data_IF_454577904353
#
_entry.id   IF_454577904353
#
_cell.length_a   1.000
_cell.length_b   1.000
_cell.length_c   1.000
_cell.angle_alpha   90.00
_cell.angle_beta   90.00
_cell.angle_gamma   90.00
#
_symmetry.space_group_name_H-M   'P 1'
#
loop_
_entity.id
_entity.type
_entity.pdbx_description
1 polymer ?
#
# COMPACT_ATOMS: atom_id res chain seq x y z
N UNK A 1 9.68 28.91 24.98
CA UNK A 1 10.07 27.60 25.25
C UNK A 1 8.32 27.18 25.38
N UNK A 2 8.22 25.99 24.26
CA UNK A 2 6.93 24.75 23.84
C UNK A 2 6.23 23.91 25.29
N UNK A 3 5.71 24.21 25.97
CA UNK A 3 5.37 24.01 26.84
C UNK A 3 4.59 22.86 26.59
N UNK A 4 4.46 21.89 26.22
CA UNK A 4 3.72 20.91 25.83
C UNK A 4 2.80 19.74 26.92
N UNK A 5 3.78 20.39 28.01
CA UNK A 5 2.31 19.84 29.28
C UNK A 5 1.01 20.05 29.26
N UNK A 6 -0.07 19.46 29.35
CA UNK A 6 -1.17 19.23 29.27
C UNK A 6 -2.29 19.06 28.05
N UNK A 7 -1.36 18.36 26.97
CA UNK A 7 -2.41 18.10 25.77
C UNK A 7 -2.15 16.89 25.70
N UNK A 8 -3.47 16.06 25.70
CA UNK A 8 -3.30 14.90 25.02
C UNK A 8 -2.65 13.94 24.13
N UNK A 9 -2.33 12.95 23.75
CA UNK A 9 -0.67 12.08 23.55
C UNK A 9 -1.71 12.15 22.21
N UNK A 10 -2.84 12.07 21.64
CA UNK A 10 -4.03 11.54 20.42
C UNK A 10 -4.26 13.50 19.81
N UNK A 11 -3.96 13.91 20.20
CA UNK A 11 -4.53 15.59 19.66
C UNK A 11 -3.43 15.90 18.57
N UNK A 12 -4.38 15.89 17.18
CA UNK A 12 -3.69 16.22 15.88
C UNK A 12 -3.22 17.53 15.62
N UNK A 13 -3.69 18.83 16.65
CA UNK A 13 -3.48 19.97 16.74
C UNK A 13 -1.81 20.20 17.06
N UNK A 14 -1.52 18.76 18.04
CA UNK A 14 -0.08 18.79 18.68
C UNK A 14 0.65 18.63 17.48
N UNK A 15 0.52 17.35 16.39
CA UNK A 15 1.05 17.10 15.59
C UNK A 15 1.75 18.80 14.84
N UNK A 16 0.76 19.12 14.22
CA UNK A 16 0.21 20.28 13.25
C UNK A 16 1.31 21.59 13.93
N UNK A 17 1.47 21.93 15.30
CA UNK A 17 2.50 22.90 15.87
C UNK A 17 3.51 22.40 15.65
N UNK A 18 4.34 21.10 15.98
CA UNK A 18 5.47 20.48 15.55
C UNK A 18 6.08 20.18 14.02
N UNK A 19 5.10 20.08 13.40
CA UNK A 19 5.55 19.96 11.82
C UNK A 19 4.97 21.92 11.45
N UNK A 20 4.96 22.93 12.04
CA UNK A 20 4.82 23.72 11.34
C UNK A 20 6.12 24.54 12.18
N UNK A 21 6.33 24.33 13.52
CA UNK A 21 7.78 24.54 13.76
C UNK A 21 9.04 24.01 12.88
N UNK A 22 8.87 22.49 12.65
CA UNK A 22 9.69 22.26 11.65
C UNK A 22 9.73 22.39 10.15
N UNK A 23 9.02 22.92 9.39
CA UNK A 23 9.14 23.44 8.38
C UNK A 23 9.34 25.38 8.43
N UNK A 24 8.59 25.71 9.48
CA UNK A 24 8.98 27.29 9.27
C UNK A 24 10.70 27.53 9.60
N UNK A 25 11.59 26.62 10.26
CA UNK A 25 13.04 26.57 10.39
C UNK A 25 13.63 25.70 9.45
N UNK A 26 13.03 25.29 8.34
CA UNK A 26 13.66 25.23 7.17
C UNK A 26 15.44 24.78 6.87
N UNK A 27 16.26 25.28 8.11
CA UNK A 27 17.45 24.96 7.80
C UNK A 27 17.80 23.87 8.49
N UNK A 28 17.91 22.96 8.03
CA UNK A 28 19.07 21.29 8.79
C UNK A 28 19.72 21.49 9.39
N UNK A 29 20.19 22.83 9.65
CA UNK A 29 21.70 23.31 9.85
C UNK A 29 21.00 23.67 11.40
N UNK A 30 20.45 24.34 11.78
CA UNK A 30 19.88 25.23 13.52
C UNK A 30 18.90 24.17 13.82
N UNK A 31 18.48 22.87 13.32
CA UNK A 31 18.51 21.74 13.93
C UNK A 31 19.34 21.12 14.72
N UNK A 32 20.57 20.99 14.04
CA UNK A 32 21.44 20.22 14.71
C UNK A 32 22.43 20.66 15.75
N UNK A 33 22.35 22.27 15.77
CA UNK A 33 22.59 22.99 16.80
C UNK A 33 22.03 23.46 17.97
N UNK A 34 20.88 23.01 17.77
CA UNK A 34 19.81 22.89 18.75
C UNK A 34 19.64 21.38 19.33
N UNK A 35 20.33 21.04 20.01
CA UNK A 35 19.90 19.82 20.65
C UNK A 35 19.04 20.02 21.59
N UNK A 36 17.46 20.44 21.39
CA UNK A 36 16.75 20.49 22.53
C UNK A 36 15.88 18.83 22.46
N UNK A 37 16.63 18.17 23.11
CA UNK A 37 16.50 17.04 23.12
C UNK A 37 14.54 16.95 23.42
N UNK A 38 13.46 16.07 22.11
CA UNK A 38 12.78 15.71 22.36
C UNK A 38 12.61 14.58 22.97
N UNK A 39 11.47 14.62 23.86
CA UNK A 39 11.06 13.44 25.05
C UNK A 39 10.69 12.66 24.00
N UNK A 40 11.72 11.45 24.58
CA UNK A 40 11.73 9.76 23.93
C UNK A 40 10.21 9.35 23.49
N UNK A 41 9.18 10.06 24.22
CA UNK A 41 7.57 9.91 24.29
C UNK A 41 7.23 10.15 22.95
N UNK A 42 7.95 11.35 22.03
CA UNK A 42 7.48 11.78 20.93
C UNK A 42 7.95 11.04 19.97
N UNK A 43 8.75 10.60 19.96
CA UNK A 43 9.91 9.34 19.16
C UNK A 43 9.11 8.23 19.12
N UNK A 44 8.40 8.01 20.24
CA UNK A 44 7.34 6.79 20.36
C UNK A 44 6.20 6.99 19.49
N UNK A 45 5.47 8.30 19.43
CA UNK A 45 4.46 8.79 19.04
C UNK A 45 5.06 8.78 16.78
N UNK A 46 5.96 9.38 16.91
CA UNK A 46 6.56 9.52 15.25
C UNK A 46 7.22 8.10 15.04
N UNK A 47 7.84 7.33 15.73
CA UNK A 47 7.73 6.26 15.40
C UNK A 47 6.62 5.33 14.87
N UNK A 48 6.22 4.41 13.35
CA UNK A 48 5.83 4.08 12.91
C UNK A 48 4.13 3.60 13.02
N UNK A 49 3.63 4.64 12.05
CA UNK A 49 2.35 4.46 11.37
C UNK A 49 2.38 3.31 10.33
N UNK A 50 3.79 2.35 10.37
CA UNK A 50 3.96 1.31 9.31
C UNK A 50 3.63 0.09 10.08
N UNK A 51 3.10 -0.81 8.90
CA UNK A 51 2.20 -1.56 9.29
C UNK A 51 3.13 -2.41 10.45
N UNK A 52 2.80 -3.49 11.43
CA UNK A 52 3.85 -4.01 11.79
C UNK A 52 4.35 -5.24 11.88
N UNK A 53 6.04 -5.59 12.24
CA UNK A 53 6.29 -6.86 11.58
C UNK A 53 5.92 -7.99 11.02
N UNK A 54 4.43 -8.19 12.16
CA UNK A 54 3.40 -9.36 11.59
C UNK A 54 2.35 -9.26 10.22
N UNK A 55 2.16 -7.97 10.43
CA UNK A 55 1.74 -7.31 8.99
C UNK A 55 2.31 -7.49 8.09
N UNK A 56 3.55 -6.94 8.10
CA UNK A 56 4.59 -7.15 6.78
C UNK A 56 4.61 -8.72 6.78
N UNK A 57 4.78 -9.76 7.45
CA UNK A 57 4.81 -11.03 6.84
C UNK A 57 3.30 -11.47 6.46
N UNK A 58 2.42 -11.23 6.82
CA UNK A 58 0.96 -11.34 6.51
C UNK A 58 0.81 -10.87 4.83
N UNK A 59 1.03 -10.06 4.70
CA UNK A 59 1.13 -9.14 3.71
C UNK A 59 2.46 -9.76 2.69
N UNK A 60 3.63 -10.40 2.85
CA UNK A 60 4.60 -10.73 1.99
C UNK A 60 4.06 -12.03 1.90
N UNK A 61 3.37 -13.06 2.28
CA UNK A 61 2.74 -14.22 2.23
C UNK A 61 1.63 -14.32 1.79
N UNK A 62 0.83 -13.14 1.34
CA UNK A 62 -0.45 -12.35 0.78
C UNK A 62 -0.34 -12.23 -0.62
N UNK A 63 1.25 -11.70 -1.12
CA UNK A 63 1.61 -11.11 -2.17
C UNK A 63 1.95 -12.73 -3.02
N UNK A 64 2.94 -13.42 -1.95
CA UNK A 64 2.90 -15.02 -2.82
C UNK A 64 1.95 -15.84 -3.41
N UNK A 65 1.03 -15.48 -2.17
CA UNK A 65 -0.29 -16.45 -2.51
C UNK A 65 -0.99 -16.10 -4.04
N UNK A 66 -0.80 -14.38 -4.20
CA UNK A 66 -1.50 -13.94 -5.29
C UNK A 66 -0.58 -14.45 -6.49
N UNK A 67 0.56 -14.14 -6.72
CA UNK A 67 1.35 -14.18 -7.81
C UNK A 67 1.22 -16.17 -8.07
N UNK A 68 1.22 -16.51 -7.60
CA UNK A 68 0.83 -18.51 -7.42
C UNK A 68 -0.52 -18.61 -8.17
N UNK A 69 -1.42 -17.97 -7.98
CA UNK A 69 -2.89 -17.65 -8.37
C UNK A 69 -2.57 -17.36 -9.49
N UNK A 70 -2.14 -15.84 -9.72
CA UNK A 70 -1.74 -15.12 -11.26
C UNK A 70 -0.72 -16.37 -12.14
N UNK A 71 0.15 -17.35 -11.92
CA UNK A 71 0.23 -17.79 -12.73
C UNK A 71 0.05 -19.00 -13.41
N UNK A 72 -1.64 -19.26 -12.75
CA UNK A 72 -2.15 -20.38 -13.53
C UNK A 72 -3.06 -19.71 -14.60
N UNK A 73 -3.21 -18.34 -14.94
CA UNK A 73 -3.92 -17.95 -15.99
C UNK A 73 -2.61 -17.86 -17.13
N UNK A 74 -3.59 -17.61 -18.23
CA UNK A 74 -2.70 -17.01 -19.64
C UNK A 74 -1.86 -15.44 -19.46
N UNK A 75 -0.08 -15.73 -19.51
CA UNK A 75 0.27 -14.43 -19.75
C UNK A 75 -0.56 -13.57 -20.30
N UNK A 76 -1.19 -13.42 -21.30
CA UNK A 76 -2.25 -12.10 -21.50
C UNK A 76 -3.14 -11.77 -20.26
N UNK A 77 -3.49 -12.69 -19.81
CA UNK A 77 -4.78 -12.75 -18.95
C UNK A 77 -4.07 -12.12 -17.54
N UNK A 78 -2.88 -13.17 -17.07
CA UNK A 78 -2.11 -12.29 -15.69
C UNK A 78 -2.18 -10.88 -16.25
N UNK A 79 -0.93 -10.20 -17.13
CA UNK A 79 -0.69 -8.95 -17.18
C UNK A 79 -1.97 -7.61 -17.12
N UNK A 80 -3.09 -8.31 -17.51
CA UNK A 80 -4.69 -7.94 -17.89
C UNK A 80 -4.47 -7.04 -16.35
N UNK A 81 -5.05 -8.19 -15.37
CA UNK A 81 -5.42 -8.13 -14.37
C UNK A 81 -4.22 -7.55 -13.54
N UNK A 82 -2.96 -7.58 -13.30
CA UNK A 82 -1.78 -7.11 -12.96
C UNK A 82 -1.98 -5.45 -12.90
N UNK A 83 -2.35 -4.86 -14.49
CA UNK A 83 -1.90 -3.50 -14.97
C UNK A 83 -3.75 -3.28 -14.28
N UNK A 84 -4.59 -3.36 -14.20
CA UNK A 84 -6.36 -3.60 -13.58
C UNK A 84 -5.75 -3.07 -12.07
N UNK A 85 -5.71 -3.80 -11.25
CA UNK A 85 -5.53 -4.00 -9.85
C UNK A 85 -4.28 -3.25 -9.54
N UNK A 86 -3.16 -2.87 -10.25
CA UNK A 86 -1.84 -2.49 -9.73
C UNK A 86 -1.12 -3.18 -8.99
N UNK A 87 -1.36 -4.98 -9.24
CA UNK A 87 -0.25 -5.60 -8.87
C UNK A 87 1.11 -5.56 -9.35
N UNK A 88 1.92 -5.20 -8.36
CA UNK A 88 3.31 -5.52 -8.56
C UNK A 88 3.32 -3.89 -9.50
N UNK A 89 2.73 -3.11 -9.61
CA UNK A 89 3.22 -1.65 -10.51
C UNK A 89 2.44 -0.63 -9.21
N UNK A 90 3.09 0.68 -9.82
CA UNK A 90 3.06 1.57 -8.49
C UNK A 90 1.49 2.32 -8.70
N UNK A 91 0.76 2.07 -9.85
CA UNK A 91 -0.12 2.38 -10.29
C UNK A 91 -1.10 1.33 -11.06
N UNK A 92 -2.62 1.59 -10.78
CA UNK A 92 -3.57 0.96 -11.31
C UNK A 92 -3.82 1.57 -12.48
N UNK A 93 -4.23 0.66 -13.87
CA UNK A 93 -4.88 1.30 -15.07
C UNK A 93 -6.43 1.02 -14.99
N UNK A 94 -6.63 1.96 -16.52
CA UNK A 94 -8.28 1.81 -16.89
C UNK A 94 -8.15 1.13 -17.86
N UNK A 95 -9.26 0.35 -17.67
CA UNK A 95 -9.65 -0.36 -19.14
C UNK A 95 -8.99 0.34 -20.39
N UNK A 96 -9.52 1.45 -20.69
CA UNK A 96 -9.19 2.20 -21.75
C UNK A 96 -7.46 2.44 -21.96
N UNK A 97 -7.02 2.80 -20.84
CA UNK A 97 -5.33 2.39 -21.02
C UNK A 97 -4.63 1.08 -21.30
N UNK A 98 -5.09 0.03 -20.55
CA UNK A 98 -4.51 -1.19 -20.92
C UNK A 98 -5.05 -1.72 -22.18
N UNK A 99 -6.50 -1.15 -22.98
CA UNK A 99 -7.04 -1.47 -24.85
C UNK A 99 -5.46 -0.90 -25.05
N UNK A 100 -5.30 0.44 -24.87
CA UNK A 100 -4.35 1.23 -25.70
C UNK A 100 -3.03 0.26 -26.07
N UNK A 101 -2.73 -0.13 -24.79
CA UNK A 101 -1.16 -0.73 -24.56
C UNK A 101 -1.49 -2.04 -25.28
N UNK A 102 -2.64 -2.56 -25.06
CA UNK A 102 -2.69 -3.93 -25.81
C UNK A 102 -2.58 -3.96 -27.41
N UNK A 103 -3.65 -2.82 -27.94
CA UNK A 103 -3.57 -2.83 -29.52
C UNK A 103 -5.16 -3.88 -29.44
N UNK A 104 -6.28 -3.30 -28.62
CA UNK A 104 -6.89 -4.05 -28.45
C UNK A 104 -8.38 -2.87 -27.99
N UNK A 105 -9.51 -3.19 -28.31
CA UNK A 105 -10.43 -2.26 -27.36
C UNK A 105 -11.00 -2.68 -26.11
N UNK A 106 -11.47 -1.66 -25.38
CA UNK A 106 -11.89 -1.54 -24.32
C UNK A 106 -12.31 -2.71 -23.47
N UNK A 107 -13.59 -3.02 -24.30
CA UNK A 107 -14.77 -4.24 -25.01
C UNK A 107 -13.77 -5.70 -24.55
N UNK A 108 -12.74 -5.80 -25.14
CA UNK A 108 -12.56 -6.76 -25.62
C UNK A 108 -11.07 -7.24 -24.51
N UNK A 109 -11.01 -5.86 -23.42
CA UNK A 109 -9.81 -6.01 -22.36
C UNK A 109 -11.06 -6.42 -21.12
N UNK A 110 -12.46 -6.05 -20.78
CA UNK A 110 -13.30 -6.22 -20.15
C UNK A 110 -13.93 -8.06 -20.19
N UNK A 111 -13.56 -8.45 -21.56
CA UNK A 111 -13.71 -9.55 -21.75
C UNK A 111 -12.94 -10.65 -20.99
N UNK A 112 -11.96 -10.27 -21.26
CA UNK A 112 -10.07 -10.90 -20.88
C UNK A 112 -10.14 -10.89 -18.97
N UNK A 113 -10.71 -9.48 -19.02
CA UNK A 113 -10.52 -9.75 -17.37
C UNK A 113 -11.96 -10.67 -17.02
N UNK A 114 -12.98 -10.38 -17.22
CA UNK A 114 -13.87 -10.82 -16.67
C UNK A 114 -13.94 -12.83 -16.98
N UNK A 115 -13.17 -13.15 -18.09
CA UNK A 115 -12.78 -14.73 -18.04
C UNK A 115 -11.03 -14.96 -17.26
N UNK A 116 -10.80 -13.95 -16.86
CA UNK A 116 -9.54 -14.57 -15.89
C UNK A 116 -10.12 -14.57 -14.42
N UNK A 117 -10.86 -13.64 -14.16
CA UNK A 117 -11.61 -13.30 -12.69
C UNK A 117 -12.67 -15.42 -12.10
N UNK A 118 -12.97 -15.68 -13.39
CA UNK A 118 -13.74 -16.62 -13.60
C UNK A 118 -12.79 -17.91 -13.57
N UNK A 119 -11.48 -18.05 -13.73
CA UNK A 119 -11.04 -19.16 -13.72
C UNK A 119 -10.11 -18.92 -12.02
N UNK A 120 -9.60 -17.65 -12.12
CA UNK A 120 -9.46 -17.41 -10.29
C UNK A 120 -10.83 -18.02 -9.48
N UNK A 121 -11.36 -17.77 -9.58
CA UNK A 121 -12.97 -18.23 -8.84
C UNK A 121 -12.75 -19.60 -8.89
N UNK A 122 -12.51 -20.58 -9.91
CA UNK A 122 -12.76 -21.92 -10.18
C UNK A 122 -11.19 -22.82 -8.89
N UNK A 123 -11.75 -23.99 -8.25
CA UNK A 123 -10.93 -24.27 -7.23
C UNK A 123 -9.45 -24.36 -7.40
N UNK A 124 -8.83 -24.89 -8.67
CA UNK A 124 -7.51 -24.68 -8.87
C UNK A 124 -7.34 -23.52 -8.50
N UNK A 125 -7.94 -22.09 -9.17
CA UNK A 125 -6.97 -20.51 -9.02
C UNK A 125 -7.37 -20.38 -7.75
N UNK A 126 -8.60 -20.94 -6.57
CA UNK A 126 -8.68 -20.68 -6.26
C UNK A 126 -7.72 -21.38 -4.52
N UNK A 127 -7.07 -22.24 -4.77
CA UNK A 127 -6.07 -23.26 -3.81
C UNK A 127 -5.30 -22.09 -2.61
N UNK A 128 -4.32 -21.02 -3.36
CA UNK A 128 -3.65 -20.06 -2.73
C UNK A 128 -3.89 -19.39 -2.01
N UNK A 129 -5.05 -18.87 -2.12
CA UNK A 129 -5.84 -17.87 -1.38
C UNK A 129 -6.94 -18.17 -0.33
N UNK A 130 -6.87 -19.54 -0.41
CA UNK A 130 -8.25 -20.43 0.75
C UNK A 130 -8.24 -19.93 2.36
N UNK A 131 -6.38 -19.53 2.45
CA UNK A 131 -6.27 -19.63 3.72
C UNK A 131 -6.65 -17.87 4.04
N UNK A 132 -6.49 -16.99 2.76
CA UNK A 132 -6.56 -15.75 3.09
C UNK A 132 -8.02 -15.75 3.27
N UNK A 133 -9.23 -16.28 2.49
CA UNK A 133 -10.32 -16.07 2.17
C UNK A 133 -11.35 -16.44 3.18
N UNK A 134 -10.74 -17.66 4.13
CA UNK A 134 -11.63 -17.88 5.34
C UNK A 134 -11.01 -17.31 6.05
N UNK A 135 -10.20 -16.60 6.47
CA UNK A 135 -9.47 -15.67 7.90
C UNK A 135 -10.48 -14.27 7.44
N UNK A 136 -10.74 -14.18 6.56
CA UNK A 136 -11.88 -12.92 6.26
C UNK A 136 -13.35 -13.19 6.52
#
# INVERSE_FOLDING_TARGET
MNNFNGMSKSDPERYRKINAVLSEKGKKKDLLDRVETIPLEYVYHLADNGPSPEDNAILSELKTAITASLATLTPREERVLRKRFGIGLPTDYTLNEIGKGFSVTTERIRQIEAKALRKLKHPSGRRHLVNFLDAA
#
